data_IF_689637355577
#
_entry.id   IF_689637355577
#
_cell.length_a   1.000
_cell.length_b   1.000
_cell.length_c   1.000
_cell.angle_alpha   90.00
_cell.angle_beta   90.00
_cell.angle_gamma   90.00
#
_symmetry.space_group_name_H-M   'P 1'
#
loop_
_entity.id
_entity.type
_entity.pdbx_description
1 polymer ?
#
# COMPACT_ATOMS: atom_id res chain seq x y z
N UNK A 1 -49.06 1.71 -11.14
CA UNK A 1 -48.35 1.56 -10.05
C UNK A 1 -47.11 1.19 -10.21
N UNK A 2 -45.77 1.93 -10.35
CA UNK A 2 -44.28 1.21 -10.77
C UNK A 2 -43.60 0.75 -9.25
N UNK A 3 -44.37 -0.50 -9.43
CA UNK A 3 -43.78 -1.40 -7.97
C UNK A 3 -42.20 -1.44 -8.16
N UNK A 4 -41.38 -2.19 -9.36
CA UNK A 4 -40.11 -1.90 -9.51
C UNK A 4 -39.37 -0.98 -9.05
N UNK A 5 -39.69 0.45 -9.57
CA UNK A 5 -39.33 1.55 -9.15
C UNK A 5 -39.16 1.90 -7.39
N UNK A 6 -40.34 1.59 -6.71
CA UNK A 6 -40.74 1.66 -5.16
C UNK A 6 -39.18 0.39 -4.73
N UNK A 7 -39.69 -0.53 -4.72
CA UNK A 7 -38.59 -1.39 -5.02
C UNK A 7 -37.45 -1.25 -4.65
N UNK A 8 -37.06 -0.92 -5.37
CA UNK A 8 -35.49 0.03 -5.67
C UNK A 8 -35.24 1.26 -5.04
N UNK A 9 -36.02 2.06 -4.52
CA UNK A 9 -35.76 2.63 -3.58
C UNK A 9 -36.33 2.20 -2.52
N UNK A 10 -36.66 1.20 -2.01
CA UNK A 10 -36.48 0.98 -0.57
C UNK A 10 -35.46 0.42 -0.24
N UNK A 11 -35.09 -1.37 -1.18
CA UNK A 11 -33.65 -1.50 -0.99
C UNK A 11 -32.45 -0.69 -1.20
N UNK A 12 -32.32 0.85 -2.06
CA UNK A 12 -31.12 2.06 -1.34
C UNK A 12 -31.12 2.28 -0.06
N UNK A 13 -32.25 1.93 0.84
CA UNK A 13 -31.88 2.21 2.22
C UNK A 13 -30.92 1.81 2.87
N UNK A 14 -30.22 2.10 3.46
CA UNK A 14 -28.73 1.93 4.48
C UNK A 14 -29.41 0.93 5.32
N UNK A 15 -30.48 1.33 6.51
CA UNK A 15 -31.11 0.25 7.25
C UNK A 15 -31.80 -0.90 6.67
N UNK A 16 -31.48 -1.70 7.78
CA UNK A 16 -31.94 -3.31 7.70
C UNK A 16 -33.34 -3.05 7.98
N UNK A 17 -33.92 -2.41 8.74
CA UNK A 17 -35.53 -2.32 9.37
C UNK A 17 -35.65 -0.85 9.15
N UNK A 18 -37.19 -1.00 8.55
CA UNK A 18 -38.08 0.56 8.63
C UNK A 18 -39.05 0.18 9.06
N UNK A 19 -39.18 1.75 10.31
CA UNK A 19 -40.93 1.66 11.03
C UNK A 19 -41.77 2.10 9.42
N UNK A 20 -43.34 1.35 10.12
CA UNK A 20 -44.50 2.03 8.99
C UNK A 20 -44.24 3.44 8.73
N UNK A 21 -43.81 4.58 9.43
CA UNK A 21 -44.10 5.53 9.18
C UNK A 21 -43.05 6.12 8.17
N UNK A 22 -41.40 5.35 8.48
CA UNK A 22 -41.00 5.88 8.10
C UNK A 22 -40.91 4.91 6.64
N UNK A 23 -41.33 4.04 6.52
CA UNK A 23 -42.12 3.78 4.59
C UNK A 23 -43.19 4.57 4.12
N UNK A 24 -44.20 5.12 5.04
CA UNK A 24 -44.98 6.27 4.69
C UNK A 24 -44.77 7.28 4.00
N UNK A 25 -43.36 7.94 4.50
CA UNK A 25 -42.91 9.23 3.92
C UNK A 25 -42.07 8.87 3.19
N UNK A 26 -41.37 7.77 2.65
CA UNK A 26 -40.70 7.45 1.70
C UNK A 26 -41.86 7.04 0.36
N UNK A 27 -42.42 6.47 0.58
CA UNK A 27 -43.43 5.68 -0.29
C UNK A 27 -44.51 7.06 -0.93
N UNK A 28 -44.51 7.62 -0.17
CA UNK A 28 -45.51 9.20 0.01
C UNK A 28 -46.97 8.47 -0.56
N UNK A 29 -47.94 7.68 0.17
CA UNK A 29 -49.09 7.08 -0.47
C UNK A 29 -50.23 8.47 -0.50
N UNK A 30 -51.15 8.14 -1.67
CA UNK A 30 -52.30 9.38 -1.74
C UNK A 30 -53.40 9.38 -0.45
N UNK A 31 -53.45 8.11 0.06
CA UNK A 31 -54.40 7.47 1.06
C UNK A 31 -53.90 6.01 1.99
N UNK A 32 -54.67 5.84 2.72
CA UNK A 32 -54.59 4.54 3.29
C UNK A 32 -54.49 2.99 2.47
N UNK A 33 -55.43 3.13 1.71
CA UNK A 33 -55.39 1.85 0.80
C UNK A 33 -54.72 1.99 -0.28
N UNK A 34 -54.13 3.01 -0.58
CA UNK A 34 -53.12 3.05 -2.04
C UNK A 34 -51.40 2.48 -0.80
N UNK A 35 -51.33 3.16 0.12
CA UNK A 35 -50.47 2.69 0.63
C UNK A 35 -50.89 0.99 1.56
N UNK A 36 -51.80 0.08 1.51
CA UNK A 36 -51.88 -0.86 1.93
C UNK A 36 -51.77 -1.49 0.38
N UNK A 37 -52.51 -1.01 -0.50
CA UNK A 37 -51.98 -1.94 -1.87
C UNK A 37 -50.38 -1.98 -2.25
N UNK A 38 -49.43 -0.89 -1.94
CA UNK A 38 -48.68 -0.83 -2.10
C UNK A 38 -47.07 -1.50 -1.03
N UNK A 39 -47.58 -1.67 0.10
CA UNK A 39 -46.93 -2.76 1.20
C UNK A 39 -47.21 -3.93 0.82
N UNK A 40 -48.79 -4.11 0.46
CA UNK A 40 -48.72 -5.83 0.43
C UNK A 40 -47.74 -6.20 -1.20
N UNK A 41 -48.19 -5.22 -2.58
CA UNK A 41 -47.04 -5.75 -3.68
C UNK A 41 -45.55 -5.51 -3.63
N UNK A 42 -44.98 -4.66 -2.23
CA UNK A 42 -43.86 -4.50 -2.04
C UNK A 42 -43.05 -6.21 -1.62
N UNK A 43 -44.15 -6.40 -0.20
CA UNK A 43 -44.24 -7.90 0.37
C UNK A 43 -44.26 -9.32 -0.77
N UNK A 44 -44.56 -8.86 -1.62
CA UNK A 44 -44.91 -9.56 -2.41
C UNK A 44 -43.58 -9.88 -3.76
N UNK A 45 -43.33 -8.96 -4.04
CA UNK A 45 -41.93 -8.34 -4.52
C UNK A 45 -40.55 -9.18 -3.76
N UNK A 46 -40.98 -8.90 -2.93
CA UNK A 46 -40.06 -10.06 -1.85
C UNK A 46 -38.80 -8.17 -1.82
N UNK A 47 -39.49 -6.98 -1.45
CA UNK A 47 -38.83 -6.01 -1.46
C UNK A 47 -38.30 -5.48 0.49
N UNK A 48 -39.90 -6.43 1.10
CA UNK A 48 -39.98 -6.32 2.46
C UNK A 48 -40.49 -7.54 3.36
N UNK A 49 -40.36 -7.63 4.12
CA UNK A 49 -40.88 -8.81 5.04
C UNK A 49 -41.30 -7.87 6.66
N UNK A 50 -42.51 -8.12 6.73
CA UNK A 50 -42.85 -7.61 8.27
C UNK A 50 -42.29 -8.51 9.35
N UNK A 51 -41.77 -7.89 10.62
CA UNK A 51 -41.14 -8.49 11.61
C UNK A 51 -41.70 -8.14 13.14
N UNK A 52 -41.50 -9.18 13.92
CA UNK A 52 -42.44 -8.49 15.08
C UNK A 52 -43.50 -8.89 15.66
N UNK A 53 -43.96 -8.88 16.85
CA UNK A 53 -45.39 -9.78 16.95
C UNK A 53 -46.48 -9.66 16.26
N UNK A 54 -47.30 -10.60 16.00
CA UNK A 54 -48.06 -10.83 15.14
C UNK A 54 -49.36 -9.57 16.00
N UNK A 55 -49.25 -9.44 16.61
CA UNK A 55 -50.27 -8.21 17.07
C UNK A 55 -50.11 -6.83 17.16
N UNK A 56 -48.19 -6.60 16.69
CA UNK A 56 -47.83 -5.25 16.62
C UNK A 56 -48.63 -4.57 15.45
N UNK A 57 -49.19 -4.10 15.57
CA UNK A 57 -50.30 -3.22 14.22
C UNK A 57 -50.57 -2.13 14.33
N UNK A 58 -50.68 -1.43 13.09
CA UNK A 58 -51.40 0.32 13.14
C UNK A 58 -52.60 0.46 13.74
N UNK A 59 -53.02 -0.34 13.98
CA UNK A 59 -54.65 -0.35 14.61
C UNK A 59 -55.40 -0.21 13.18
N UNK A 60 -55.57 -0.28 12.39
CA UNK A 60 -56.18 0.39 11.01
C UNK A 60 -56.71 -0.54 10.33
N UNK A 61 -57.81 -0.92 9.28
CA UNK A 61 -58.24 -1.87 8.72
C UNK A 61 -58.43 -1.29 7.02
N UNK A 62 -57.34 -2.70 6.51
CA UNK A 62 -56.40 -3.68 6.91
C UNK A 62 -55.05 -3.74 7.64
N UNK A 63 -54.91 -4.02 8.33
CA UNK A 63 -53.80 -4.16 9.59
C UNK A 63 -52.47 -3.97 8.26
N UNK A 64 -51.98 -3.00 9.20
CA UNK A 64 -50.40 -3.19 8.61
C UNK A 64 -49.04 -3.02 9.98
N UNK A 65 -48.27 -4.07 9.50
CA UNK A 65 -47.35 -4.23 10.44
C UNK A 65 -46.41 -3.04 11.09
N UNK A 66 -46.24 -2.95 12.01
CA UNK A 66 -45.63 -1.54 12.66
C UNK A 66 -43.82 -1.56 11.94
N UNK A 67 -43.33 -2.37 11.72
CA UNK A 67 -41.87 -2.57 11.51
C UNK A 67 -41.85 -3.88 10.06
N UNK A 68 -40.68 -3.60 9.46
CA UNK A 68 -40.25 -4.18 8.34
C UNK A 68 -38.87 -4.47 8.16
N UNK A 69 -38.68 -5.79 7.99
CA UNK A 69 -36.77 -5.73 7.16
C UNK A 69 -36.85 -5.58 5.71
N UNK A 70 -35.65 -4.81 5.53
CA UNK A 70 -35.66 -4.53 3.82
C UNK A 70 -34.73 -6.08 3.56
N UNK A 71 -35.67 -6.60 2.47
CA UNK A 71 -35.11 -7.84 1.94
C UNK A 71 -34.05 -7.42 0.82
N UNK A 72 -32.83 -7.19 0.32
CA UNK A 72 -32.15 -7.04 -0.62
C UNK A 72 -31.69 -8.28 -1.69
N UNK A 73 -31.82 -7.84 -2.88
CA UNK A 73 -31.42 -9.34 -3.69
C UNK A 73 -30.13 -9.17 -3.33
N UNK A 74 -29.94 -10.86 -3.35
CA UNK A 74 -28.17 -11.28 -3.32
C UNK A 74 -27.51 -10.65 -4.94
N UNK A 75 -26.76 -10.19 -4.56
CA UNK A 75 -25.92 -9.63 -5.70
C UNK A 75 -25.72 -11.24 -6.79
N UNK A 76 -25.71 -11.27 -8.21
CA UNK A 76 -25.87 -12.39 -8.39
C UNK A 76 -23.99 -12.91 -8.62
N UNK A 77 -23.89 -13.65 -7.93
CA UNK A 77 -21.99 -14.31 -7.42
C UNK A 77 -21.72 -15.05 -8.85
N UNK A 78 -22.27 -15.65 -10.13
CA UNK A 78 -22.18 -17.01 -10.71
C UNK A 78 -21.01 -16.82 -11.03
N UNK A 79 -20.41 -15.47 -11.68
CA UNK A 79 -19.77 -15.12 -12.51
C UNK A 79 -18.43 -15.06 -11.61
N UNK A 80 -18.20 -14.65 -10.36
CA UNK A 80 -17.60 -14.56 -9.32
C UNK A 80 -17.15 -16.34 -9.31
N UNK A 81 -17.81 -16.63 -8.53
CA UNK A 81 -18.11 -18.34 -8.39
C UNK A 81 -17.29 -19.22 -9.01
N UNK A 82 -17.46 -18.87 -10.52
CA UNK A 82 -16.81 -19.60 -11.61
C UNK A 82 -15.43 -19.15 -11.40
N UNK A 83 -14.88 -18.37 -11.59
CA UNK A 83 -13.68 -17.50 -11.64
C UNK A 83 -12.52 -17.72 -10.20
N UNK A 84 -13.40 -17.78 -9.04
CA UNK A 84 -12.90 -18.72 -7.69
C UNK A 84 -12.33 -19.46 -7.87
N UNK A 85 -13.93 -20.26 -8.29
CA UNK A 85 -13.06 -21.82 -8.61
C UNK A 85 -12.22 -22.51 -9.49
N UNK A 86 -11.58 -21.14 -9.98
CA UNK A 86 -10.47 -21.75 -11.02
C UNK A 86 -9.36 -21.47 -11.13
N UNK A 87 -9.18 -20.26 -9.11
CA UNK A 87 -8.22 -19.94 -8.97
C UNK A 87 -6.91 -21.03 -8.67
N UNK A 88 -5.73 -20.45 -8.54
CA UNK A 88 -4.69 -21.52 -8.62
C UNK A 88 -4.24 -22.32 -6.95
N UNK A 89 -4.17 -23.60 -7.09
CA UNK A 89 -4.06 -23.94 -6.05
C UNK A 89 -2.81 -23.30 -4.73
N UNK A 90 -3.52 -23.60 -3.60
CA UNK A 90 -2.84 -22.61 -2.98
C UNK A 90 -2.89 -21.33 -1.92
N UNK A 91 -4.68 -20.77 -3.16
CA UNK A 91 -5.28 -19.49 -2.78
C UNK A 91 -6.48 -19.86 -1.40
N UNK A 92 -6.80 -18.54 -0.93
CA UNK A 92 -7.79 -18.96 -0.23
C UNK A 92 -9.12 -19.05 -0.86
N UNK A 93 -9.48 -20.43 -1.84
CA UNK A 93 -10.70 -20.50 -2.71
C UNK A 93 -11.78 -20.40 -1.67
N UNK A 94 -11.61 -21.22 -0.55
CA UNK A 94 -13.22 -21.29 0.21
C UNK A 94 -13.32 -20.34 1.14
N UNK A 95 -12.66 -19.07 1.74
CA UNK A 95 -12.86 -17.82 2.18
C UNK A 95 -13.72 -16.98 0.97
N UNK A 96 -12.97 -17.33 -0.38
CA UNK A 96 -13.62 -16.26 -1.33
C UNK A 96 -15.62 -16.83 -1.64
N UNK A 97 -15.35 -18.02 -2.21
CA UNK A 97 -16.59 -18.57 -1.99
C UNK A 97 -17.35 -18.05 -0.89
N UNK A 98 -17.42 -17.80 0.54
CA UNK A 98 -18.17 -18.04 1.49
C UNK A 98 -18.33 -16.11 1.33
N UNK A 99 -17.18 -15.45 0.63
CA UNK A 99 -17.44 -13.61 1.06
C UNK A 99 -17.08 -13.19 -0.64
N UNK A 100 -18.04 -13.54 -1.41
CA UNK A 100 -17.54 -13.15 -3.07
C UNK A 100 -17.72 -11.57 -3.53
N UNK A 101 -18.25 -10.82 -2.55
CA UNK A 101 -18.07 -9.26 -2.40
C UNK A 101 -16.60 -8.83 -2.24
N UNK A 102 -15.49 -9.68 -1.18
CA UNK A 102 -14.53 -9.89 -0.78
C UNK A 102 -13.57 -9.97 -2.12
N UNK A 103 -13.79 -10.77 -2.82
CA UNK A 103 -13.38 -11.36 -4.56
C UNK A 103 -13.64 -10.07 -5.40
N UNK A 104 -14.52 -9.44 -5.68
CA UNK A 104 -14.84 -8.54 -6.31
C UNK A 104 -13.57 -7.50 -6.21
N UNK A 105 -13.22 -6.93 -4.77
CA UNK A 105 -12.03 -5.95 -4.27
C UNK A 105 -10.50 -6.59 -4.43
N UNK A 106 -10.53 -8.14 -4.68
CA UNK A 106 -9.26 -8.50 -4.75
C UNK A 106 -8.71 -8.77 -6.10
N UNK A 107 -10.11 -8.88 -7.41
CA UNK A 107 -10.01 -9.59 -8.29
C UNK A 107 -8.49 -9.28 -9.61
N UNK A 108 -8.16 -7.67 -9.13
CA UNK A 108 -7.31 -7.07 -10.33
C UNK A 108 -6.04 -7.57 -9.93
N UNK A 109 -6.08 -7.94 -8.30
CA UNK A 109 -4.62 -8.11 -7.81
C UNK A 109 -4.35 -9.63 -8.43
N UNK A 110 -5.20 -10.09 -7.74
CA UNK A 110 -5.66 -11.80 -7.39
C UNK A 110 -5.33 -12.66 -8.64
N UNK A 111 -6.45 -12.36 -9.81
CA UNK A 111 -6.44 -13.06 -10.95
C UNK A 111 -4.80 -13.00 -11.76
N UNK A 112 -3.88 -11.78 -11.78
CA UNK A 112 -2.98 -12.25 -12.58
C UNK A 112 -2.13 -12.68 -11.78
N UNK A 113 -2.33 -13.11 -10.27
CA UNK A 113 -1.44 -13.67 -9.04
C UNK A 113 -1.51 -15.12 -9.25
N UNK A 114 -2.66 -15.41 -9.36
CA UNK A 114 -3.14 -16.49 -9.63
C UNK A 114 -2.88 -17.29 -10.93
N UNK A 115 -3.22 -16.89 -12.10
CA UNK A 115 -2.17 -17.24 -13.22
C UNK A 115 -0.92 -17.43 -13.03
N UNK A 116 -0.26 -16.76 -12.73
CA UNK A 116 1.25 -16.76 -11.90
C UNK A 116 1.63 -18.08 -11.76
N UNK A 117 1.10 -18.16 -10.39
CA UNK A 117 1.33 -19.41 -9.43
C UNK A 117 0.55 -20.53 -10.41
N UNK A 118 0.14 -20.82 -11.60
CA UNK A 118 -0.29 -21.57 -12.34
C UNK A 118 0.24 -22.06 -13.63
N UNK A 119 1.54 -21.13 -14.11
CA UNK A 119 2.07 -21.13 -15.33
C UNK A 119 3.67 -20.51 -15.04
N UNK A 120 4.29 -19.64 -13.76
CA UNK A 120 5.46 -19.29 -14.11
C UNK A 120 5.71 -19.46 -12.40
N UNK A 121 5.47 -20.99 -11.40
CA UNK A 121 5.73 -20.69 -9.87
C UNK A 121 6.47 -21.16 -9.91
N UNK A 122 7.44 -22.00 -10.84
CA UNK A 122 9.00 -22.30 -10.89
C UNK A 122 9.95 -20.96 -10.50
N UNK A 123 9.49 -19.90 -10.96
CA UNK A 123 10.33 -18.89 -11.12
C UNK A 123 10.62 -18.27 -9.71
N UNK A 124 9.93 -18.38 -8.93
CA UNK A 124 9.92 -18.30 -7.04
C UNK A 124 11.09 -19.03 -6.39
N UNK A 125 11.77 -19.90 -6.98
CA UNK A 125 12.99 -20.39 -6.91
C UNK A 125 14.38 -19.03 -6.90
N UNK A 126 13.88 -18.64 -7.35
CA UNK A 126 14.89 -17.88 -8.24
C UNK A 126 15.04 -16.33 -7.38
N UNK A 127 15.70 -15.72 -6.48
CA UNK A 127 15.40 -14.24 -6.38
C UNK A 127 15.35 -13.25 -6.90
N UNK A 128 14.35 -12.38 -6.66
CA UNK A 128 13.87 -11.16 -7.25
C UNK A 128 13.89 -9.87 -6.38
N UNK A 129 14.27 -8.39 -7.05
CA UNK A 129 13.90 -7.37 -6.19
C UNK A 129 12.40 -7.27 -6.09
N UNK A 130 12.12 -6.62 -4.83
CA UNK A 130 10.99 -6.19 -5.18
C UNK A 130 10.09 -6.10 -6.28
N UNK A 131 10.46 -5.23 -7.01
CA UNK A 131 10.40 -4.40 -7.87
C UNK A 131 9.99 -5.30 -9.23
N UNK A 132 11.34 -5.65 -9.50
CA UNK A 132 10.91 -7.12 -10.64
C UNK A 132 10.65 -7.70 -10.21
N UNK A 133 9.79 -8.54 -9.25
CA UNK A 133 9.24 -9.58 -8.76
C UNK A 133 7.71 -8.99 -8.84
N UNK A 134 7.58 -7.73 -8.72
CA UNK A 134 6.21 -6.88 -8.67
C UNK A 134 5.97 -6.99 -9.90
N UNK A 135 6.94 -6.36 -11.08
CA UNK A 135 6.61 -6.73 -12.44
C UNK A 135 6.66 -7.51 -13.49
N UNK A 136 7.16 -8.88 -12.90
CA UNK A 136 6.84 -10.19 -13.56
C UNK A 136 5.69 -10.69 -12.91
N UNK A 137 5.19 -10.59 -11.74
CA UNK A 137 3.58 -10.78 -11.54
C UNK A 137 2.37 -10.47 -12.43
N UNK A 138 2.64 -8.69 -12.16
CA UNK A 138 1.70 -8.19 -12.55
C UNK A 138 1.93 -7.18 -13.48
N UNK A 139 3.31 -6.89 -14.11
CA UNK A 139 3.54 -5.88 -14.93
C UNK A 139 3.46 -4.09 -14.77
N UNK A 140 3.39 -3.86 -13.14
CA UNK A 140 3.49 -3.08 -12.35
C UNK A 140 5.04 -2.79 -11.15
N UNK A 141 5.70 -2.55 -11.34
CA UNK A 141 6.85 -2.56 -10.36
C UNK A 141 6.75 -1.96 -9.05
N UNK A 142 5.69 -1.33 -8.79
CA UNK A 142 5.68 -0.86 -7.17
C UNK A 142 3.96 -1.59 -6.42
N UNK A 143 3.33 -2.31 -7.07
CA UNK A 143 2.52 -2.87 -7.12
C UNK A 143 2.67 -3.63 -5.55
N UNK A 144 3.59 -4.41 -5.31
CA UNK A 144 3.87 -5.65 -4.54
C UNK A 144 3.55 -4.50 -3.13
N UNK A 145 4.70 -3.17 -3.34
CA UNK A 145 4.63 -2.43 -1.97
C UNK A 145 3.62 -1.92 -1.57
N UNK A 146 2.20 -1.84 -2.48
CA UNK A 146 1.31 -1.31 -1.87
C UNK A 146 0.34 -2.23 -1.06
N UNK A 147 -0.38 -1.45 0.14
CA UNK A 147 -1.11 -1.47 1.15
C UNK A 147 -2.25 -2.72 0.70
N UNK A 148 -2.94 -2.46 -0.41
CA UNK A 148 -3.50 -3.48 -0.96
C UNK A 148 -3.02 -4.65 -1.67
N UNK A 149 -2.18 -4.73 -2.21
CA UNK A 149 -1.35 -5.85 -2.69
C UNK A 149 -0.89 -7.13 -1.41
N UNK A 150 -0.39 -6.23 -0.90
CA UNK A 150 -0.14 -6.94 0.62
C UNK A 150 -1.50 -7.39 1.50
N UNK A 151 -2.67 -6.75 1.18
CA UNK A 151 -3.90 -7.31 2.12
C UNK A 151 -4.51 -8.52 1.12
N UNK A 152 -4.07 -8.38 -0.06
CA UNK A 152 -4.20 -9.71 -0.49
C UNK A 152 -3.56 -10.92 -0.91
N UNK A 153 -2.21 -10.76 -0.94
CA UNK A 153 -1.47 -11.34 -0.28
C UNK A 153 -1.57 -12.50 1.17
N UNK A 154 -1.62 -11.44 1.83
CA UNK A 154 -2.00 -11.94 3.20
C UNK A 154 -3.18 -12.65 3.18
N UNK A 155 -3.85 -12.29 2.89
CA UNK A 155 -5.98 -13.32 2.59
C UNK A 155 -5.58 -14.47 1.98
N UNK A 156 -4.67 -14.53 1.14
CA UNK A 156 -3.88 -15.94 0.58
C UNK A 156 -2.93 -16.81 1.35
N UNK A 157 -2.34 -16.09 2.03
CA UNK A 157 -1.46 -16.60 3.00
C UNK A 157 0.31 -16.76 2.32
N UNK A 158 0.35 -15.59 1.08
CA UNK A 158 1.27 -15.74 0.00
C UNK A 158 2.51 -14.47 0.99
N UNK A 159 1.73 -13.35 1.88
CA UNK A 159 2.65 -12.74 2.38
C UNK A 159 4.38 -12.96 2.51
N UNK A 160 4.98 -12.60 2.22
CA UNK A 160 6.90 -13.01 2.23
C UNK A 160 7.03 -13.83 1.46
N UNK A 161 6.21 -14.72 0.79
CA UNK A 161 6.54 -16.17 0.37
C UNK A 161 6.89 -15.76 -1.47
N UNK A 162 7.41 -14.62 -1.63
CA UNK A 162 7.59 -13.85 -3.23
C UNK A 162 8.95 -14.42 -3.55
N UNK A 163 9.92 -14.85 -2.84
CA UNK A 163 11.76 -14.85 -3.06
C UNK A 163 11.95 -13.84 -3.40
N UNK A 164 11.50 -12.17 -2.82
CA UNK A 164 12.07 -11.14 -3.34
C UNK A 164 12.62 -10.63 -1.99
N UNK A 165 13.66 -9.49 -2.45
CA UNK A 165 14.64 -9.06 -1.55
C UNK A 165 14.55 -7.39 -2.16
N UNK A 166 14.67 -6.82 -1.19
CA UNK A 166 14.52 -5.15 -0.94
C UNK A 166 16.34 -4.92 -2.15
N UNK A 167 15.82 -3.89 -3.00
CA UNK A 167 16.84 -3.00 -3.68
C UNK A 167 17.15 -2.27 -2.75
N UNK A 168 18.58 -2.03 -2.35
CA UNK A 168 19.20 -0.70 -1.75
C UNK A 168 18.96 0.56 -2.76
N UNK A 169 18.90 1.52 -1.81
CA UNK A 169 18.46 2.82 -3.17
C UNK A 169 20.36 3.23 -3.51
N UNK A 170 20.53 3.08 -4.71
CA UNK A 170 22.05 3.83 -4.80
C UNK A 170 22.31 4.84 -4.91
N UNK A 171 23.51 5.29 -4.17
CA UNK A 171 23.82 6.41 -4.03
C UNK A 171 24.64 7.03 -5.29
N UNK A 172 25.00 8.25 -5.92
CA UNK A 172 25.71 9.31 -6.75
C UNK A 172 26.60 9.10 -5.74
N UNK A 173 28.04 8.40 -6.73
CA UNK A 173 29.56 8.51 -6.42
C UNK A 173 30.71 8.60 -6.81
N UNK A 174 31.90 9.02 -6.91
CA UNK A 174 32.91 8.80 -7.24
C UNK A 174 33.96 8.76 -6.44
N UNK A 175 34.47 7.25 -6.78
CA UNK A 175 35.59 6.46 -5.82
C UNK A 175 36.82 6.88 -6.84
N UNK A 176 37.93 6.86 -5.68
CA UNK A 176 39.17 7.67 -6.10
C UNK A 176 40.08 5.99 -6.11
N UNK A 177 39.75 5.84 -7.79
CA UNK A 177 40.27 3.86 -7.91
C UNK A 177 41.52 3.48 -7.04
N UNK A 178 41.80 2.45 -7.12
CA UNK A 178 43.45 2.08 -6.82
C UNK A 178 43.73 1.01 -5.71
N UNK A 179 42.49 0.70 -4.57
CA UNK A 179 42.83 0.58 -3.42
C UNK A 179 41.58 0.38 -2.84
N UNK A 180 41.85 -0.09 -1.00
CA UNK A 180 40.70 0.32 -0.06
C UNK A 180 40.17 1.91 0.17
N UNK A 181 38.59 1.37 0.38
CA UNK A 181 37.96 2.74 0.44
C UNK A 181 37.92 3.03 2.13
N UNK A 182 38.78 4.01 2.49
CA UNK A 182 38.96 4.31 4.10
C UNK A 182 38.04 5.79 4.45
N UNK A 183 37.56 6.68 3.35
CA UNK A 183 37.04 7.79 3.72
C UNK A 183 36.53 8.49 2.70
N UNK A 184 34.77 8.75 3.15
CA UNK A 184 34.07 9.40 1.72
C UNK A 184 33.26 10.99 2.06
N UNK A 185 33.36 11.70 1.50
CA UNK A 185 32.60 13.15 1.84
C UNK A 185 31.00 12.74 1.17
N UNK A 186 29.89 12.84 2.06
CA UNK A 186 28.56 13.20 1.70
C UNK A 186 28.62 14.59 1.56
N UNK A 187 28.10 14.67 0.44
CA UNK A 187 27.59 16.23 0.06
C UNK A 187 26.24 16.10 -0.55
N UNK A 188 25.52 17.31 -0.07
CA UNK A 188 24.20 17.30 -0.19
C UNK A 188 23.76 18.29 -1.37
N UNK A 189 24.74 19.39 -1.56
CA UNK A 189 24.43 20.36 -2.98
C UNK A 189 24.95 19.60 -4.04
N UNK A 190 23.90 19.58 -5.23
CA UNK A 190 24.52 18.64 -6.34
C UNK A 190 25.91 19.14 -7.39
N UNK A 191 25.67 20.55 -7.11
CA UNK A 191 26.93 21.67 -7.88
C UNK A 191 28.33 21.81 -6.96
N UNK A 192 28.17 21.54 -5.75
CA UNK A 192 29.13 21.15 -4.98
C UNK A 192 29.87 19.65 -5.18
N UNK A 193 29.26 18.66 -4.95
CA UNK A 193 29.18 17.52 -5.60
C UNK A 193 30.30 17.29 -7.01
N UNK A 194 29.77 18.11 -8.13
CA UNK A 194 30.17 17.77 -9.08
C UNK A 194 31.29 18.59 -9.45
N UNK A 195 31.72 19.95 -8.62
CA UNK A 195 32.65 20.97 -8.64
C UNK A 195 33.96 19.57 -8.07
N UNK A 196 33.84 19.22 -6.56
CA UNK A 196 34.73 18.12 -5.95
C UNK A 196 34.63 16.68 -6.62
N UNK A 197 34.14 16.06 -7.30
CA UNK A 197 33.97 14.90 -8.42
C UNK A 197 34.96 15.57 -9.55
N UNK A 198 35.13 16.45 -10.18
CA UNK A 198 35.92 17.00 -11.24
C UNK A 198 37.23 17.12 -10.84
N UNK A 199 37.10 17.78 -9.66
CA UNK A 199 38.85 18.30 -9.10
C UNK A 199 39.54 16.50 -8.81
N UNK A 200 38.67 16.21 -8.25
CA UNK A 200 39.64 14.93 -7.50
C UNK A 200 40.16 14.04 -9.09
N UNK A 201 38.70 13.99 -9.61
CA UNK A 201 38.81 13.15 -11.06
C UNK A 201 40.02 13.53 -12.29
N UNK A 202 40.53 15.08 -12.12
CA UNK A 202 41.45 15.71 -12.42
C UNK A 202 42.81 16.00 -12.02
N UNK A 203 42.92 15.65 -10.89
CA UNK A 203 44.21 15.85 -9.54
C UNK A 203 43.96 14.24 -8.73
N UNK A 204 44.14 13.54 -9.66
CA UNK A 204 44.24 12.47 -8.89
C UNK A 204 44.71 12.37 -7.27
N UNK A 205 46.27 13.17 -7.26
CA UNK A 205 47.19 13.52 -6.74
C UNK A 205 46.81 14.55 -4.74
N UNK A 206 45.76 14.91 -4.91
CA UNK A 206 45.19 16.28 -4.80
C UNK A 206 43.77 15.70 -3.80
N UNK A 207 44.38 14.60 -2.81
CA UNK A 207 42.99 14.15 -2.15
C UNK A 207 42.97 14.76 -0.59
N UNK A 208 43.60 15.05 -0.50
CA UNK A 208 43.21 15.94 1.13
C UNK A 208 42.84 16.93 1.12
N UNK A 209 41.78 17.29 1.70
CA UNK A 209 41.09 18.03 1.99
C UNK A 209 40.83 18.51 3.70
N UNK A 210 41.52 19.70 4.19
CA UNK A 210 41.48 19.86 5.49
C UNK A 210 42.10 19.00 6.29
N UNK A 211 43.42 18.50 5.47
CA UNK A 211 44.02 17.08 6.24
C UNK A 211 43.60 15.64 6.18
N UNK A 212 42.36 15.84 5.83
CA UNK A 212 42.06 14.48 5.66
C UNK A 212 42.17 14.05 4.24
N UNK A 213 42.77 12.79 3.78
CA UNK A 213 42.51 12.33 2.45
C UNK A 213 41.08 11.54 2.12
N UNK A 214 40.99 11.80 1.36
CA UNK A 214 39.47 11.62 0.33
C UNK A 214 39.95 10.52 -0.30
N UNK A 215 39.04 9.43 -0.18
CA UNK A 215 38.96 8.30 -1.45
C UNK A 215 37.52 8.58 -2.49
N UNK A 216 36.78 9.63 -2.05
CA UNK A 216 36.03 9.91 -3.33
C UNK A 216 34.85 10.52 -2.35
N UNK A 217 33.71 10.70 -3.38
CA UNK A 217 32.51 11.90 -2.91
C UNK A 217 31.01 10.96 -2.47
N UNK A 218 30.11 11.41 -2.09
CA UNK A 218 29.00 10.63 -2.24
C UNK A 218 27.99 11.92 -2.48
N UNK A 219 26.83 12.05 -3.26
CA UNK A 219 25.82 13.09 -3.55
C UNK A 219 25.09 12.62 -2.28
N UNK A 220 24.36 13.15 -1.25
CA UNK A 220 23.50 13.10 0.10
C UNK A 220 21.99 13.09 -1.08
N UNK A 221 21.62 13.45 -1.76
CA UNK A 221 20.26 13.44 -2.49
C UNK A 221 19.43 14.03 -1.40
N UNK A 222 18.94 15.05 -0.73
CA UNK A 222 18.49 15.77 0.32
C UNK A 222 18.02 14.69 1.60
N UNK A 223 17.01 13.90 1.61
CA UNK A 223 16.68 12.80 2.87
C UNK A 223 17.26 11.37 3.16
N UNK A 224 18.16 11.54 1.72
CA UNK A 224 18.24 9.54 1.38
C UNK A 224 19.49 9.40 2.39
N UNK A 225 20.56 10.04 2.55
CA UNK A 225 21.73 10.05 3.23
C UNK A 225 21.34 10.26 4.38
N UNK A 226 20.33 11.21 5.43
CA UNK A 226 20.00 11.02 6.40
C UNK A 226 19.07 9.89 6.57
N UNK A 227 18.57 9.12 6.18
CA UNK A 227 17.66 7.51 6.53
C UNK A 227 18.62 7.22 6.91
N UNK A 228 18.09 6.19 8.27
CA UNK A 228 18.41 5.40 9.21
C UNK A 228 19.02 4.64 8.36
N UNK A 229 20.17 3.96 8.51
CA UNK A 229 21.03 2.65 7.75
C UNK A 229 21.35 2.77 6.51
N UNK A 230 20.87 4.42 5.95
CA UNK A 230 21.61 4.17 4.53
C UNK A 230 22.96 4.04 3.94
N UNK A 231 23.83 4.89 4.82
CA UNK A 231 25.36 5.33 4.45
C UNK A 231 25.93 3.83 4.88
N UNK A 232 25.51 2.52 6.07
CA UNK A 232 25.78 1.62 6.10
C UNK A 232 25.16 0.65 5.14
N UNK A 233 24.00 0.55 4.56
CA UNK A 233 23.52 -0.78 3.04
C UNK A 233 24.51 -0.03 2.36
N UNK A 234 24.89 1.13 1.95
CA UNK A 234 25.73 1.77 0.94
C UNK A 234 27.26 0.93 1.03
N UNK A 235 27.72 1.15 1.68
CA UNK A 235 28.90 0.35 2.72
C UNK A 235 29.02 -0.56 2.46
N UNK A 236 28.35 -0.97 2.99
CA UNK A 236 28.45 -3.23 2.67
C UNK A 236 28.62 -3.51 1.11
N UNK A 237 28.28 -2.82 0.38
CA UNK A 237 28.85 -2.72 -1.58
C UNK A 237 29.94 -2.10 -1.88
N UNK A 238 30.79 -1.99 -0.65
CA UNK A 238 32.23 -1.15 -0.97
C UNK A 238 32.96 -2.44 -0.53
N UNK A 239 34.14 -2.19 -1.84
CA UNK A 239 35.47 -3.34 -1.15
C UNK A 239 36.12 -3.16 -0.12
N UNK A 240 36.18 -4.01 0.93
CA UNK A 240 37.07 -4.04 2.17
C UNK A 240 35.84 -3.28 3.44
N UNK A 241 36.23 -3.00 4.86
CA UNK A 241 35.94 -2.66 5.58
C UNK A 241 35.17 -1.04 5.65
N UNK A 242 34.16 -1.15 6.49
CA UNK A 242 33.09 0.09 6.36
C UNK A 242 34.31 1.58 5.75
N UNK A 243 33.73 2.45 5.17
CA UNK A 243 34.55 3.75 5.03
C UNK A 243 33.88 5.06 6.30
N UNK A 244 34.67 5.26 6.69
CA UNK A 244 34.33 6.93 7.37
C UNK A 244 33.25 7.69 6.49
N UNK A 245 32.84 8.28 6.91
CA UNK A 245 31.82 9.25 6.33
C UNK A 245 31.88 10.56 6.72
N UNK A 246 32.30 11.50 6.33
CA UNK A 246 31.75 12.79 6.37
C UNK A 246 30.83 13.58 5.95
N UNK A 247 29.79 14.44 6.19
CA UNK A 247 29.04 14.72 5.54
C UNK A 247 28.89 16.47 5.80
N UNK A 248 28.55 17.18 4.73
CA UNK A 248 28.64 18.53 4.38
C UNK A 248 26.89 18.73 4.09
N UNK A 249 26.02 19.25 5.30
CA UNK A 249 25.02 19.63 5.12
C UNK A 249 24.72 20.79 5.36
N UNK A 250 24.27 21.50 4.09
CA UNK A 250 23.68 23.11 4.55
C UNK A 250 22.85 23.38 5.68
N UNK A 251 23.09 23.64 6.79
CA UNK A 251 22.22 24.60 7.54
C UNK A 251 21.27 24.60 7.91
N UNK A 252 20.09 23.79 7.40
CA UNK A 252 18.49 24.05 7.35
C UNK A 252 17.59 23.15 7.64
N UNK A 253 18.49 21.74 7.61
CA UNK A 253 17.41 20.39 8.12
C UNK A 253 17.80 20.18 9.61
N UNK A 254 16.94 19.54 10.23
CA UNK A 254 17.43 19.15 12.09
C UNK A 254 17.85 17.90 11.81
N UNK A 255 18.31 18.37 13.12
CA UNK A 255 19.37 16.77 13.22
C UNK A 255 18.72 15.49 13.41
N UNK A 256 18.84 14.61 12.40
CA UNK A 256 18.61 13.66 12.50
C UNK A 256 19.79 12.93 13.30
N UNK A 257 20.02 12.51 14.47
CA UNK A 257 21.28 11.36 14.92
C UNK A 257 21.52 10.39 13.85
N UNK A 258 22.50 10.76 13.96
CA UNK A 258 23.52 9.64 12.82
C UNK A 258 24.10 8.93 13.87
N UNK A 259 24.26 7.71 13.56
CA UNK A 259 25.41 6.79 13.97
C UNK A 259 26.56 7.14 14.34
N UNK A 260 27.09 6.63 15.82
CA UNK A 260 28.20 7.06 16.34
C UNK A 260 29.33 6.96 15.43
N UNK A 261 29.30 6.43 14.36
CA UNK A 261 31.04 6.73 13.36
C UNK A 261 30.83 7.54 11.94
N UNK A 262 29.50 8.61 12.72
CA UNK A 262 29.62 10.09 11.29
C UNK A 262 29.75 11.20 12.30
N UNK A 263 30.98 11.90 12.20
CA UNK A 263 30.78 13.16 12.42
C UNK A 263 30.64 14.15 11.98
N UNK A 264 29.60 15.48 12.49
CA UNK A 264 29.69 16.16 11.55
C UNK A 264 30.03 17.56 12.50
N UNK A 265 29.99 18.29 11.33
CA UNK A 265 30.67 19.96 11.54
C UNK A 265 29.52 20.82 10.90
N UNK A 266 29.14 21.52 12.37
CA UNK A 266 28.01 22.19 12.62
C UNK A 266 29.07 23.86 12.05
N UNK A 267 28.73 24.22 11.34
CA UNK A 267 29.36 25.29 10.57
C UNK A 267 28.92 26.88 11.33
N UNK A 268 29.84 27.51 12.00
CA UNK A 268 29.49 28.92 12.63
C UNK A 268 31.20 29.50 13.00
N UNK A 269 32.09 28.46 13.08
CA UNK A 269 33.67 28.92 13.66
C UNK A 269 34.66 28.14 12.93
N UNK A 270 35.91 28.51 12.39
CA UNK A 270 37.11 27.98 11.85
C UNK A 270 37.31 26.57 12.82
N UNK A 271 37.09 25.48 12.06
CA UNK A 271 37.57 23.82 12.78
C UNK A 271 38.39 23.70 14.14
N UNK A 272 37.75 23.45 14.85
CA UNK A 272 38.47 22.74 15.48
C UNK A 272 38.30 21.29 15.95
N UNK A 273 39.34 20.33 16.09
CA UNK A 273 39.55 19.40 15.74
C UNK A 273 39.71 18.93 17.21
N UNK A 274 38.62 17.79 17.22
CA UNK A 274 38.96 16.46 18.74
C UNK A 274 39.94 15.43 18.33
N UNK A 275 40.63 15.33 18.62
CA UNK A 275 41.94 13.81 18.38
C UNK A 275 41.30 13.48 19.80
N UNK A 276 40.97 12.37 19.46
CA UNK A 276 40.98 11.24 20.82
C UNK A 276 42.41 10.49 20.67
N UNK A 277 43.28 10.30 21.55
CA UNK A 277 44.92 9.75 21.76
C UNK A 277 44.05 7.74 21.69
#
# INVERSE_FOLDING_TARGET
>A
MDIKGLSSKVRRQKKTFLKLEELRELLCPDDYDSFYSTMAALQEAGALRPVGSAHDTNGMLPPLRLKYRVLREKEDDTAEIREIRLLAPGLNISGYLEHPALYRKHRDILLPFSEYLKTRRTELKFPMSVNERSFSIWRQEKLLSCAACRSVLRYNGWEGKLNAYATPEPFFDYLCGGGQIGTLLVLENKDTWYTLRRLLMNHPYRRNLFGVRLDGVVLGEGNKAARPHALEEYAAFLPGPAPRFYCHFSLTSPAVELNPGIEKNKGEKPFQLISHS
#
